data_IF_729992209877
#
_entry.id   IF_729992209877
#
_cell.length_a   1.000
_cell.length_b   1.000
_cell.length_c   1.000
_cell.angle_alpha   90.00
_cell.angle_beta   90.00
_cell.angle_gamma   90.00
#
_symmetry.space_group_name_H-M   'P 1'
#
loop_
_entity.id
_entity.type
_entity.pdbx_description
1 polymer ?
#
# COMPACT_ATOMS: atom_id res chain seq x y z
N UNK A 1 22.26 21.16 19.18
CA UNK A 1 22.13 20.40 17.82
C UNK A 1 21.09 19.83 17.85
N UNK A 2 19.78 20.66 17.20
CA UNK A 2 18.26 19.96 17.23
C UNK A 2 18.06 19.00 16.55
N UNK A 3 18.18 17.18 16.27
CA UNK A 3 17.70 16.44 15.65
C UNK A 3 16.20 16.16 15.57
N UNK A 4 16.17 17.08 14.20
CA UNK A 4 14.78 17.27 13.84
C UNK A 4 14.52 15.93 13.02
N UNK A 5 13.45 14.99 13.58
CA UNK A 5 12.88 13.38 13.50
C UNK A 5 11.78 14.07 12.60
N UNK A 6 12.46 13.53 11.67
CA UNK A 6 11.87 13.70 10.14
C UNK A 6 10.47 12.35 10.67
N UNK A 7 9.64 12.83 11.21
CA UNK A 7 8.23 12.02 11.81
C UNK A 7 7.76 12.26 10.12
N UNK A 8 7.62 11.69 9.70
CA UNK A 8 6.50 11.17 8.43
C UNK A 8 5.50 11.68 8.38
N UNK A 9 4.42 12.58 9.11
CA UNK A 9 3.59 12.76 9.46
C UNK A 9 3.02 12.02 8.28
N UNK A 10 1.99 11.27 8.40
CA UNK A 10 0.69 10.39 7.47
C UNK A 10 -0.60 11.29 7.09
N UNK A 11 -0.46 12.52 7.01
CA UNK A 11 -0.94 14.13 6.65
C UNK A 11 -1.86 13.43 5.37
N UNK A 12 -1.19 12.59 4.60
CA UNK A 12 -2.20 12.64 3.29
C UNK A 12 -3.03 11.53 3.28
N UNK A 13 -4.51 12.09 2.31
CA UNK A 13 -5.97 10.77 2.46
C UNK A 13 -5.64 10.12 1.58
N UNK A 14 -4.33 10.19 1.11
CA UNK A 14 -4.03 8.98 -0.25
C UNK A 14 -3.64 8.03 0.20
N UNK A 15 -2.43 8.16 0.93
CA UNK A 15 -2.18 7.51 1.90
C UNK A 15 -2.55 6.55 3.63
N UNK A 16 -3.73 7.48 3.58
CA UNK A 16 -4.46 6.79 4.27
C UNK A 16 -5.57 5.59 3.99
N UNK A 17 -5.97 5.98 2.87
CA UNK A 17 -6.78 5.30 2.20
C UNK A 17 -5.80 3.76 1.78
N UNK A 18 -4.98 4.07 1.42
CA UNK A 18 -3.68 2.93 1.44
C UNK A 18 -3.61 2.21 2.28
N UNK A 19 -3.25 2.80 3.63
CA UNK A 19 -2.93 1.85 4.72
C UNK A 19 -4.25 1.14 5.21
N UNK A 20 -5.33 1.88 5.27
CA UNK A 20 -6.72 1.30 5.45
C UNK A 20 -7.14 0.26 4.65
N UNK A 21 -6.99 0.33 3.02
CA UNK A 21 -7.33 -0.41 2.35
C UNK A 21 -6.48 -1.64 2.99
N UNK A 22 -4.92 -1.68 3.29
CA UNK A 22 -4.12 -2.86 4.12
C UNK A 22 -4.92 -3.31 4.81
N UNK A 23 -5.12 -2.47 5.72
CA UNK A 23 -5.61 -3.07 6.68
C UNK A 23 -7.22 -3.89 6.64
N UNK A 24 -8.25 -3.22 5.89
CA UNK A 24 -9.14 -4.12 5.79
C UNK A 24 -8.48 -5.68 5.07
N UNK A 25 -7.92 -5.35 4.04
CA UNK A 25 -7.36 -7.06 3.06
C UNK A 25 -6.74 -7.47 4.12
N UNK A 26 -6.19 -7.03 5.38
CA UNK A 26 -5.78 -7.98 6.14
C UNK A 26 -6.93 -8.67 7.40
N UNK A 27 -7.67 -7.70 7.68
CA UNK A 27 -8.63 -7.97 8.61
C UNK A 27 -9.24 -8.93 7.81
N UNK A 28 -9.61 -9.08 6.27
CA UNK A 28 -10.39 -9.72 5.73
C UNK A 28 -10.18 -11.29 5.26
N UNK A 29 -8.91 -11.18 5.34
CA UNK A 29 -7.73 -12.33 5.43
C UNK A 29 -8.10 -13.15 6.46
N UNK A 30 -7.82 -12.84 7.96
CA UNK A 30 -7.87 -12.99 9.37
C UNK A 30 -9.24 -13.71 9.12
N UNK A 31 -9.67 -13.13 8.86
CA UNK A 31 -11.62 -13.61 9.39
C UNK A 31 -11.45 -14.63 8.39
N UNK A 32 -10.98 -14.97 6.72
CA UNK A 32 -11.33 -16.09 6.46
C UNK A 32 -10.06 -17.06 6.50
N UNK A 33 -9.41 -16.60 7.55
CA UNK A 33 -8.54 -18.06 7.51
C UNK A 33 -8.90 -18.68 9.23
N UNK A 34 -9.53 -17.90 9.65
CA UNK A 34 -10.20 -18.33 11.06
C UNK A 34 -11.13 -19.34 10.69
N UNK A 35 -12.41 -18.71 9.61
CA UNK A 35 -12.80 -19.68 8.86
C UNK A 35 -12.79 -20.80 8.28
N UNK A 36 -11.48 -20.59 7.56
CA UNK A 36 -10.69 -21.75 7.03
C UNK A 36 -10.44 -23.12 8.12
N UNK A 37 -9.88 -22.73 9.33
CA UNK A 37 -9.41 -23.27 10.43
C UNK A 37 -11.09 -24.19 10.65
N UNK A 38 -12.28 -23.38 11.41
CA UNK A 38 -13.11 -24.22 12.28
C UNK A 38 -14.05 -24.66 10.47
N UNK A 39 -14.10 -24.38 9.03
CA UNK A 39 -14.46 -25.47 8.47
C UNK A 39 -13.66 -26.95 7.87
N UNK A 40 -12.64 -26.54 8.80
CA UNK A 40 -11.70 -28.16 8.55
C UNK A 40 -11.73 -29.19 9.72
N UNK A 41 -11.61 -28.01 10.70
CA UNK A 41 -12.73 -28.62 11.89
C UNK A 41 -13.90 -29.74 12.15
N UNK A 42 -14.53 -29.02 11.79
CA UNK A 42 -16.00 -29.39 11.67
C UNK A 42 -15.75 -30.75 10.41
N UNK A 43 -15.18 -30.87 9.65
CA UNK A 43 -14.45 -32.01 8.50
C UNK A 43 -14.11 -32.78 9.23
N UNK A 44 -12.77 -32.42 9.95
CA UNK A 44 -12.03 -33.43 10.86
C UNK A 44 -13.03 -34.12 12.19
N UNK A 45 -13.95 -33.23 12.85
CA UNK A 45 -14.95 -33.94 14.02
C UNK A 45 -16.09 -35.21 12.91
N UNK A 46 -16.48 -34.44 12.03
CA UNK A 46 -17.35 -35.47 11.12
C UNK A 46 -16.81 -37.02 10.90
N UNK A 47 -15.59 -36.91 10.41
CA UNK A 47 -14.66 -38.08 9.84
C UNK A 47 -14.44 -38.53 11.05
N UNK A 48 -14.29 -38.15 12.47
CA UNK A 48 -14.11 -39.10 13.54
C UNK A 48 -15.56 -39.71 13.86
N UNK A 49 -16.02 -38.75 14.17
CA UNK A 49 -18.04 -39.19 14.66
C UNK A 49 -18.30 -40.62 13.76
N UNK A 50 -18.19 -40.71 12.54
CA UNK A 50 -18.59 -42.06 11.38
C UNK A 50 -17.52 -42.90 11.18
N UNK A 51 -17.08 -43.47 12.12
CA UNK A 51 -15.77 -44.43 11.84
C UNK A 51 -15.66 -45.46 12.94
N UNK A 52 -15.61 -46.63 12.81
CA UNK A 52 -15.37 -47.64 13.77
C UNK A 52 -13.96 -48.17 13.34
N UNK A 53 -13.38 -47.98 11.96
CA UNK A 53 -12.13 -48.31 11.44
C UNK A 53 -11.18 -47.49 10.34
N UNK A 54 -11.70 -46.46 9.90
CA UNK A 54 -11.25 -45.61 9.24
C UNK A 54 -9.28 -45.35 10.27
N UNK A 55 -8.66 -45.53 9.25
CA UNK A 55 -7.10 -45.07 9.38
C UNK A 55 -6.84 -43.88 9.47
N UNK A 56 -7.14 -42.90 10.65
CA UNK A 56 -6.73 -41.65 11.13
C UNK A 56 -5.94 -40.97 10.03
N UNK A 57 -4.90 -41.76 9.55
CA UNK A 57 -3.71 -41.06 8.61
C UNK A 57 -4.13 -40.70 7.72
N UNK A 58 -5.18 -41.41 7.08
CA UNK A 58 -5.81 -40.87 5.46
C UNK A 58 -6.61 -39.57 5.50
N UNK A 59 -6.93 -40.10 6.75
CA UNK A 59 -8.11 -38.18 7.22
C UNK A 59 -7.59 -37.13 6.95
N UNK A 60 -6.02 -37.56 8.12
CA UNK A 60 -5.47 -36.36 8.36
C UNK A 60 -4.56 -35.25 7.10
N UNK A 61 -4.06 -36.78 5.83
CA UNK A 61 -3.52 -36.56 4.84
C UNK A 61 -4.45 -35.53 3.80
N UNK A 62 -5.62 -35.94 3.54
CA UNK A 62 -6.80 -35.71 2.89
C UNK A 62 -7.02 -33.88 3.27
N UNK A 63 -7.10 -33.89 4.84
CA UNK A 63 -7.44 -32.71 5.38
C UNK A 63 -6.38 -31.70 5.34
N UNK A 64 -5.17 -31.88 5.57
CA UNK A 64 -3.99 -31.29 4.72
C UNK A 64 -3.74 -31.02 3.41
N UNK A 65 -3.66 -31.83 2.59
CA UNK A 65 -3.86 -31.47 1.43
C UNK A 65 -5.02 -30.18 0.70
N UNK A 66 -6.17 -30.25 1.15
CA UNK A 66 -7.41 -29.54 1.16
C UNK A 66 -6.86 -28.07 1.52
N UNK A 67 -6.31 -28.07 3.39
CA UNK A 67 -5.98 -26.83 3.67
C UNK A 67 -4.92 -26.22 3.14
N UNK A 68 -3.71 -26.82 2.11
CA UNK A 68 -2.25 -26.56 1.96
C UNK A 68 -3.13 -26.21 0.38
N UNK A 69 -3.95 -26.84 -0.20
CA UNK A 69 -4.74 -26.03 -1.44
C UNK A 69 -5.01 -24.64 -1.31
N UNK A 70 -6.33 -24.98 -0.27
CA UNK A 70 -7.23 -23.42 0.29
C UNK A 70 -6.13 -22.57 0.68
N UNK A 71 -4.88 -22.43 1.79
CA UNK A 71 -3.63 -21.60 1.88
C UNK A 71 -3.35 -21.06 0.60
N UNK A 72 -2.80 -21.72 -0.13
CA UNK A 72 -2.51 -21.43 -1.17
C UNK A 72 -2.78 -20.32 -2.42
N UNK A 73 -4.01 -20.88 -2.72
CA UNK A 73 -4.97 -20.11 -3.38
C UNK A 73 -5.19 -19.29 -2.80
N UNK A 74 -5.42 -18.71 -1.19
CA UNK A 74 -5.44 -17.53 -0.66
C UNK A 74 -4.33 -16.89 -0.70
N UNK A 75 -3.24 -17.61 -0.48
CA UNK A 75 -1.88 -16.44 -0.63
C UNK A 75 -1.84 -16.09 -2.05
N UNK A 76 -1.91 -16.60 -2.86
CA UNK A 76 -1.60 -16.24 -4.61
C UNK A 76 -2.65 -15.09 -4.51
N UNK A 77 -4.06 -14.99 -4.15
CA UNK A 77 -5.10 -14.16 -4.20
C UNK A 77 -4.43 -12.58 -3.50
N UNK A 78 -4.27 -12.48 -2.25
CA UNK A 78 -3.32 -11.81 -1.24
C UNK A 78 -2.37 -11.17 -1.94
N UNK A 79 -1.27 -11.85 -2.12
CA UNK A 79 -0.36 -11.69 -2.81
C UNK A 79 -0.67 -10.90 -4.67
N UNK A 80 -1.09 -10.86 -5.49
CA UNK A 80 -1.83 -10.41 -5.77
C UNK A 80 -2.76 -9.15 -6.05
N UNK A 81 -3.44 -9.47 -5.47
CA UNK A 81 -3.98 -7.95 -4.45
C UNK A 81 -3.49 -6.94 -4.31
N UNK A 82 -2.09 -7.04 -3.06
CA UNK A 82 -1.28 -6.31 -2.55
C UNK A 82 -0.19 -5.54 -3.83
N UNK A 83 0.47 -6.12 -4.56
CA UNK A 83 1.07 -6.50 -5.87
C UNK A 83 0.09 -5.25 -6.66
N UNK A 84 -1.30 -5.40 -6.74
CA UNK A 84 -1.79 -4.55 -7.84
C UNK A 84 -2.04 -3.34 -6.87
N UNK A 85 -2.08 -3.26 -5.84
CA UNK A 85 -2.29 -2.30 -4.48
C UNK A 85 -1.06 -0.78 -5.07
N UNK A 86 0.22 -2.03 -4.30
CA UNK A 86 1.51 -1.37 -4.65
C UNK A 86 2.04 -0.43 -6.06
N UNK A 87 1.64 -1.07 -7.32
CA UNK A 87 1.73 -1.02 -8.27
C UNK A 87 0.82 0.38 -8.50
N UNK A 88 -0.37 0.17 -8.28
CA UNK A 88 -1.26 2.02 -8.23
C UNK A 88 -0.98 2.66 -7.71
N UNK A 89 -0.46 2.56 -6.10
CA UNK A 89 0.77 3.35 -5.93
C UNK A 89 1.28 4.46 -5.84
N UNK A 90 1.99 2.98 -6.43
CA UNK A 90 3.54 3.60 -7.13
C UNK A 90 3.46 4.05 -8.43
N UNK A 91 2.50 3.94 -9.52
CA UNK A 91 2.14 4.53 -10.36
C UNK A 91 1.49 6.25 -9.79
N UNK A 92 0.89 6.71 -9.00
CA UNK A 92 0.39 7.47 -8.04
C UNK A 92 1.21 8.24 -7.84
N UNK A 93 2.34 8.17 -7.20
CA UNK A 93 3.58 8.84 -6.01
C UNK A 93 4.63 9.11 -7.21
N UNK A 94 4.71 8.54 -8.51
CA UNK A 94 6.13 8.43 -9.42
C UNK A 94 6.02 9.67 -10.27
N UNK A 95 4.92 9.97 -10.87
CA UNK A 95 4.38 11.05 -11.72
C UNK A 95 4.64 12.09 -11.05
N UNK A 96 4.39 12.89 -9.98
CA UNK A 96 4.78 14.07 -9.71
C UNK A 96 5.68 14.41 -8.75
N UNK A 97 6.86 12.92 -8.56
CA UNK A 97 8.22 13.46 -8.04
C UNK A 97 9.11 13.71 -9.16
N UNK A 98 8.03 12.70 -10.11
CA UNK A 98 9.23 13.24 -11.62
C UNK A 98 9.31 14.68 -12.27
N UNK A 99 8.23 15.45 -11.49
CA UNK A 99 7.60 16.43 -11.82
C UNK A 99 8.45 17.45 -11.06
N UNK A 100 8.49 16.98 -9.55
CA UNK A 100 9.44 17.97 -8.40
C UNK A 100 10.88 17.59 -9.08
N UNK A 101 11.18 16.78 -9.01
CA UNK A 101 12.97 16.63 -9.57
C UNK A 101 13.21 17.58 -10.82
N UNK A 102 12.55 17.42 -11.83
CA UNK A 102 12.79 18.33 -13.07
C UNK A 102 12.19 19.75 -12.95
N UNK A 103 11.61 20.18 -11.50
CA UNK A 103 11.58 21.50 -11.52
C UNK A 103 12.84 22.00 -10.67
N UNK A 104 13.04 21.21 -9.53
CA UNK A 104 14.08 21.02 -8.69
C UNK A 104 15.82 21.24 -9.99
N UNK A 105 15.57 20.59 -10.50
CA UNK A 105 16.98 20.53 -11.65
C UNK A 105 16.86 21.78 -12.85
N UNK A 106 15.62 22.10 -12.94
CA UNK A 106 15.82 23.94 -13.73
C UNK A 106 16.06 24.86 -12.64
N UNK A 107 15.54 24.92 -11.67
CA UNK A 107 16.06 25.96 -10.24
C UNK A 107 17.92 25.76 -10.07
N UNK A 108 18.12 24.87 -10.72
CA UNK A 108 19.84 24.78 -9.98
C UNK A 108 20.34 25.17 -11.31
N UNK A 109 19.84 24.91 -12.72
CA UNK A 109 20.44 25.63 -13.90
C UNK A 109 19.64 27.05 -14.26
N UNK A 110 19.57 27.74 -12.57
CA UNK A 110 19.27 29.15 -13.14
C UNK A 110 17.82 29.34 -13.72
N UNK A 111 17.04 28.52 -14.22
CA UNK A 111 15.87 28.66 -14.93
C UNK A 111 14.85 28.44 -14.17
N UNK A 112 13.84 29.21 -13.58
CA UNK A 112 13.22 29.39 -12.83
C UNK A 112 12.09 29.26 -13.60
N UNK A 113 10.74 28.52 -13.24
CA UNK A 113 9.94 28.23 -13.98
C UNK A 113 8.92 29.34 -14.16
N UNK A 114 8.16 30.79 -15.24
CA UNK A 114 7.60 31.50 -14.95
C UNK A 114 5.95 31.29 -14.76
N UNK A 115 5.76 29.58 -14.97
CA UNK A 115 4.37 29.47 -14.61
C UNK A 115 4.38 28.64 -13.04
N UNK A 116 3.58 28.75 -12.34
CA UNK A 116 3.17 27.93 -11.30
C UNK A 116 2.74 27.06 -11.82
N UNK A 117 3.01 25.56 -12.22
CA UNK A 117 2.79 24.61 -12.39
C UNK A 117 1.34 24.26 -11.43
N UNK A 118 1.03 23.44 -11.70
CA UNK A 118 -0.47 22.72 -11.10
C UNK A 118 -0.18 21.55 -10.94
N UNK A 119 -0.23 20.93 -10.02
CA UNK A 119 -0.50 19.42 -9.52
C UNK A 119 -2.25 19.61 -9.56
N UNK A 120 -2.35 17.89 -10.33
CA UNK A 120 -4.08 17.97 -10.46
C UNK A 120 -4.33 17.69 -9.05
N UNK A 121 -5.68 17.67 -8.83
CA UNK A 121 -5.99 17.61 -7.56
C UNK A 121 -5.86 15.81 -7.33
N UNK A 122 -5.33 15.75 -5.92
CA UNK A 122 -5.00 14.10 -5.47
C UNK A 122 -3.40 13.66 -6.09
N UNK A 123 -2.56 14.56 -6.42
CA UNK A 123 -1.50 14.24 -6.76
C UNK A 123 -0.44 14.15 -5.28
N UNK A 124 0.36 13.22 -5.36
CA UNK A 124 1.19 13.38 -3.82
C UNK A 124 2.41 13.48 -4.01
N UNK A 125 3.76 14.08 -3.71
CA UNK A 125 3.11 14.76 -2.41
C UNK A 125 2.78 15.64 -2.71
N UNK A 126 1.49 16.41 -2.11
CA UNK A 126 1.16 17.78 -2.05
C UNK A 126 1.94 19.10 -1.40
N UNK A 127 2.12 18.30 -0.09
CA UNK A 127 2.86 19.48 0.56
C UNK A 127 4.33 19.57 0.37
N UNK A 128 5.20 18.75 -0.41
CA UNK A 128 5.97 19.09 -0.78
C UNK A 128 6.18 20.17 -1.66
N UNK A 129 4.94 19.85 -2.44
CA UNK A 129 5.06 20.49 -4.23
C UNK A 129 4.23 22.25 -3.78
N UNK A 130 3.85 22.10 -2.54
CA UNK A 130 3.14 23.28 -2.02
C UNK A 130 4.66 24.38 -1.25
N UNK A 131 5.40 23.62 -0.56
CA UNK A 131 6.90 24.07 -0.41
C UNK A 131 7.21 24.73 -1.44
N UNK A 132 7.52 23.51 -2.51
CA UNK A 132 8.25 24.18 -3.54
C UNK A 132 7.89 25.16 -4.58
N UNK A 133 6.30 26.06 -4.78
CA UNK A 133 5.98 26.32 -4.95
C UNK A 133 5.81 28.21 -4.16
N UNK A 134 5.52 27.61 -3.08
CA UNK A 134 6.54 28.76 -1.80
C UNK A 134 7.54 29.64 -2.25
N UNK A 135 8.78 28.10 -2.41
CA UNK A 135 10.05 28.46 -2.81
C UNK A 135 10.42 29.50 -4.09
N UNK A 136 9.87 28.57 -4.77
CA UNK A 136 9.80 29.54 -6.19
C UNK A 136 8.81 31.13 -6.02
N UNK A 137 7.66 30.84 -5.89
CA UNK A 137 6.87 32.31 -5.27
C UNK A 137 8.19 33.53 -4.79
N UNK A 138 8.63 33.26 -3.77
CA UNK A 138 9.83 33.67 -3.35
C UNK A 138 11.21 34.60 -3.93
N UNK A 139 11.53 33.71 -4.67
CA UNK A 139 12.73 33.55 -5.30
C UNK A 139 12.48 34.50 -6.34
N UNK A 140 10.79 34.58 -7.09
CA UNK A 140 10.21 35.51 -8.23
C UNK A 140 10.55 36.86 -7.71
N UNK A 141 10.24 36.93 -6.56
CA UNK A 141 9.80 38.34 -5.35
C UNK A 141 11.05 38.86 -5.47
N UNK A 142 12.52 37.83 -4.95
CA UNK A 142 13.61 38.76 -5.18
C UNK A 142 14.06 39.00 -6.25
N UNK A 143 13.93 38.51 -7.70
CA UNK A 143 14.07 39.02 -8.87
C UNK A 143 13.52 39.94 -9.37
N UNK A 144 12.36 40.03 -9.33
CA UNK A 144 11.54 41.66 -9.66
C UNK A 144 11.70 42.72 -8.60
N UNK A 145 12.27 42.39 -6.88
CA UNK A 145 12.52 43.87 -6.62
C UNK A 145 14.11 43.89 -6.47
N UNK A 146 14.82 43.57 -7.52
CA UNK A 146 16.27 44.12 -7.98
C UNK A 146 15.85 44.91 -9.25
#
# INVERSE_FOLDING_TARGET
MNRRLLTLHVKSPAQQMFILLEFILLMATMIYLLYLIFATMDGVVRALGNSEQVALSSVVDEINFLLLVRITILFAVVFAAHALFGLFYLQRLTGPLVRIKTILAQIAEGKIPEQESSLRKGDFPLEVYEALQRAIRQVHKWRSGS
#
